data_IF_735564475274
#
_entry.id   IF_735564475274
#
_cell.length_a   1.000
_cell.length_b   1.000
_cell.length_c   1.000
_cell.angle_alpha   90.00
_cell.angle_beta   90.00
_cell.angle_gamma   90.00
#
_symmetry.space_group_name_H-M   'P 1'
#
loop_
_entity.id
_entity.type
_entity.pdbx_description
1 polymer ?
#
# COMPACT_ATOMS: atom_id res chain seq x y z
N UNK A 1 -8.56 7.32 13.15
CA UNK A 1 -9.37 7.49 12.21
C UNK A 1 -10.65 6.64 11.49
N UNK A 2 -11.76 6.64 11.62
CA UNK A 2 -12.75 5.73 10.98
C UNK A 2 -13.03 5.45 9.85
N UNK A 3 -12.68 4.74 8.57
CA UNK A 3 -12.60 4.40 7.74
C UNK A 3 -14.19 3.42 7.92
N UNK A 4 -15.58 4.17 7.21
CA UNK A 4 -16.46 3.13 7.12
C UNK A 4 -16.62 2.76 5.77
N UNK A 5 -16.35 1.67 5.87
CA UNK A 5 -16.34 0.35 4.72
C UNK A 5 -17.96 -0.23 4.81
N UNK A 6 -18.47 -0.71 4.11
CA UNK A 6 -19.77 -1.72 4.34
C UNK A 6 -19.39 -2.91 5.22
N UNK A 7 -20.69 -3.38 5.66
CA UNK A 7 -20.08 -4.36 6.45
C UNK A 7 -19.68 -5.90 5.64
N UNK A 8 -19.54 -5.54 4.42
CA UNK A 8 -18.86 -7.04 3.70
C UNK A 8 -17.62 -6.59 4.11
N UNK A 9 -17.21 -5.38 3.30
CA UNK A 9 -15.64 -5.24 3.34
C UNK A 9 -15.03 -4.93 4.69
N UNK A 10 -15.69 -4.86 5.60
CA UNK A 10 -15.12 -4.74 7.18
C UNK A 10 -14.70 -6.31 7.35
N UNK A 11 -15.54 -7.34 7.33
CA UNK A 11 -15.42 -8.55 7.19
C UNK A 11 -14.68 -9.40 6.81
N UNK A 12 -14.03 -8.98 5.65
CA UNK A 12 -12.97 -9.27 4.52
C UNK A 12 -11.52 -9.01 5.04
N UNK A 13 -11.88 -7.59 5.23
CA UNK A 13 -10.84 -6.74 5.89
C UNK A 13 -10.18 -7.89 7.68
N UNK A 14 -11.06 -7.79 8.10
CA UNK A 14 -10.26 -8.89 9.58
C UNK A 14 -9.79 -9.97 9.13
N UNK A 15 -10.68 -10.72 8.18
CA UNK A 15 -10.08 -12.19 7.63
C UNK A 15 -9.41 -12.21 6.76
N UNK A 16 -8.70 -11.24 6.43
CA UNK A 16 -7.57 -11.00 5.56
C UNK A 16 -7.67 -11.74 4.58
N UNK A 17 -9.17 -11.71 3.77
CA UNK A 17 -9.59 -12.57 2.27
C UNK A 17 -9.13 -11.04 1.45
N UNK A 18 -8.36 -11.32 0.46
CA UNK A 18 -7.99 -10.18 -0.51
C UNK A 18 -7.65 -11.35 -2.09
N UNK A 19 -7.99 -10.19 -2.79
CA UNK A 19 -7.62 -11.32 -4.05
C UNK A 19 -6.31 -11.89 -4.22
N UNK A 20 -6.50 -12.87 -5.12
CA UNK A 20 -5.49 -13.59 -5.63
C UNK A 20 -4.27 -12.33 -6.66
N UNK A 21 -2.87 -12.53 -5.83
CA UNK A 21 -1.96 -11.40 -6.82
C UNK A 21 -0.65 -12.16 -6.39
N UNK A 22 -0.22 -12.12 -7.99
CA UNK A 22 1.14 -12.48 -8.38
C UNK A 22 2.31 -10.83 -8.58
N UNK A 23 3.25 -11.32 -8.15
CA UNK A 23 5.04 -10.25 -8.85
C UNK A 23 5.08 -9.91 -9.83
N UNK A 24 4.77 -9.32 -10.98
CA UNK A 24 5.24 -9.02 -12.16
C UNK A 24 6.23 -8.42 -12.55
N UNK A 25 7.42 -8.38 -12.99
CA UNK A 25 8.16 -7.05 -13.31
C UNK A 25 7.92 -6.47 -14.32
N UNK A 26 7.93 -5.29 -14.75
CA UNK A 26 7.11 -4.28 -15.70
C UNK A 26 8.21 -3.62 -16.35
N UNK A 27 7.91 -3.44 -17.15
CA UNK A 27 8.74 -2.32 -18.12
C UNK A 27 9.14 -0.72 -17.72
N UNK A 28 10.22 -0.04 -17.33
CA UNK A 28 9.83 1.06 -17.18
C UNK A 28 9.68 1.76 -15.65
N UNK A 29 8.52 0.60 -14.78
CA UNK A 29 7.90 1.09 -13.65
C UNK A 29 8.67 -0.03 -12.40
N UNK A 30 9.34 -0.94 -12.47
CA UNK A 30 9.62 -2.11 -11.51
C UNK A 30 8.47 -2.69 -11.45
N UNK A 31 8.37 -3.60 -10.15
CA UNK A 31 7.43 -4.25 -9.44
C UNK A 31 5.92 -3.88 -9.49
N UNK A 32 4.74 -4.36 -10.58
CA UNK A 32 3.72 -4.64 -9.91
C UNK A 32 2.95 -5.66 -9.56
N UNK A 33 2.07 -5.62 -9.61
CA UNK A 33 0.91 -6.73 -9.14
C UNK A 33 -0.02 -6.89 -10.15
N UNK A 34 -0.47 -8.20 -10.40
CA UNK A 34 -1.19 -9.29 -11.49
C UNK A 34 -2.11 -9.92 -10.81
N UNK A 35 -3.63 -10.02 -11.31
CA UNK A 35 -4.28 -10.87 -11.00
C UNK A 35 -4.70 -11.78 -12.07
N UNK A 36 -5.08 -12.92 -11.89
CA UNK A 36 -5.31 -13.91 -12.72
C UNK A 36 -7.16 -14.02 -12.63
N UNK A 37 -7.40 -13.64 -12.22
CA UNK A 37 -8.90 -13.50 -11.64
C UNK A 37 -9.94 -12.09 -11.73
N UNK A 38 -11.09 -12.49 -12.52
CA UNK A 38 -12.16 -11.45 -12.72
C UNK A 38 -12.69 -10.26 -11.44
N UNK A 39 -11.83 -9.48 -11.17
CA UNK A 39 -12.44 -8.69 -9.93
C UNK A 39 -13.40 -8.07 -9.98
N UNK A 40 -14.46 -7.97 -9.30
CA UNK A 40 -16.02 -7.38 -9.44
C UNK A 40 -15.21 -5.91 -9.08
N UNK A 41 -16.79 -5.45 -9.33
CA UNK A 41 -16.84 -3.74 -8.69
C UNK A 41 -16.95 -3.78 -7.27
N UNK A 42 -16.20 -2.96 -6.63
CA UNK A 42 -16.20 -2.93 -5.01
C UNK A 42 -15.12 -3.94 -4.48
N UNK A 43 -15.06 -5.23 -5.20
CA UNK A 43 -14.21 -6.20 -4.21
C UNK A 43 -13.09 -5.63 -3.56
N UNK A 44 -12.61 -5.85 -2.47
CA UNK A 44 -11.62 -5.66 -2.06
C UNK A 44 -10.90 -6.34 -2.74
N UNK A 45 -9.66 -5.79 -2.88
CA UNK A 45 -7.99 -6.48 -3.70
C UNK A 45 -7.28 -6.65 -2.77
N UNK A 46 -6.86 -5.66 -2.02
CA UNK A 46 -5.78 -5.71 -0.53
C UNK A 46 -5.83 -4.07 0.37
N UNK A 47 -5.18 -4.86 1.49
CA UNK A 47 -4.98 -3.74 2.22
C UNK A 47 -3.43 -3.03 2.33
N UNK A 48 -3.59 -2.15 2.16
CA UNK A 48 -2.26 -1.40 2.10
C UNK A 48 -2.00 -0.74 3.73
N UNK A 49 -1.03 -1.27 4.43
CA UNK A 49 -0.55 -1.01 5.65
C UNK A 49 1.05 -1.03 6.30
N UNK A 50 1.37 0.31 7.02
CA UNK A 50 2.64 0.70 7.04
C UNK A 50 2.55 1.33 8.12
N UNK A 51 3.90 1.89 9.08
CA UNK A 51 4.05 2.52 10.16
C UNK A 51 3.01 3.95 10.04
N UNK A 52 1.51 4.76 10.59
CA UNK A 52 1.21 5.43 11.31
C UNK A 52 2.06 6.28 11.51
N UNK A 53 2.56 7.23 10.93
CA UNK A 53 3.15 8.79 11.10
C UNK A 53 2.84 9.90 10.69
N UNK A 54 3.26 10.94 11.40
CA UNK A 54 2.95 12.05 11.30
C UNK A 54 3.09 12.67 9.96
N UNK A 55 2.26 13.59 9.15
CA UNK A 55 2.63 14.61 8.06
C UNK A 55 4.23 15.35 8.37
N UNK A 56 4.96 15.71 9.48
CA UNK A 56 6.17 16.43 9.67
C UNK A 56 7.35 15.18 9.76
N UNK A 57 6.86 14.38 10.07
CA UNK A 57 7.96 12.71 9.92
C UNK A 57 7.35 12.55 8.50
N UNK A 58 6.67 11.86 8.08
CA UNK A 58 6.39 11.97 6.18
C UNK A 58 7.49 12.81 5.45
N UNK A 59 7.31 13.67 6.24
CA UNK A 59 7.75 14.93 4.84
C UNK A 59 9.34 14.57 5.61
N UNK A 60 9.56 15.01 6.62
CA UNK A 60 11.56 14.26 6.93
C UNK A 60 11.90 12.39 6.47
N UNK A 61 11.15 12.03 6.00
CA UNK A 61 11.25 11.10 5.60
C UNK A 61 11.47 10.93 4.04
N UNK A 62 10.85 11.39 3.71
CA UNK A 62 11.01 11.53 1.92
C UNK A 62 12.01 12.71 1.69
N UNK A 63 12.45 13.57 2.07
CA UNK A 63 14.22 14.32 2.06
C UNK A 63 14.94 13.57 2.21
N UNK A 64 14.71 12.65 3.45
CA UNK A 64 15.75 11.40 3.73
C UNK A 64 15.92 10.59 1.88
N UNK A 65 14.95 10.09 1.89
CA UNK A 65 14.94 9.29 0.47
C UNK A 65 15.51 10.11 -0.85
N UNK A 66 14.98 10.96 -0.77
CA UNK A 66 15.66 12.12 -2.16
C UNK A 66 16.94 12.39 -1.71
N UNK A 67 17.45 12.53 -0.78
CA UNK A 67 19.17 12.93 -0.41
C UNK A 67 19.95 11.34 -0.41
N UNK A 68 19.25 10.53 -0.26
CA UNK A 68 19.79 8.80 -0.74
C UNK A 68 20.05 8.40 -2.28
N UNK A 69 18.76 9.17 -2.74
CA UNK A 69 18.97 8.65 -4.23
C UNK A 69 17.85 7.45 -4.23
N UNK A 70 17.06 7.02 -2.87
CA UNK A 70 16.15 5.97 -2.80
C UNK A 70 14.38 6.38 -3.59
N UNK A 71 14.82 5.30 -4.70
CA UNK A 71 13.78 5.21 -6.02
C UNK A 71 12.29 4.68 -5.04
N UNK A 72 12.73 4.09 -3.81
CA UNK A 72 11.10 3.54 -3.38
C UNK A 72 10.84 4.12 -2.42
N UNK A 73 9.53 4.52 -2.17
CA UNK A 73 9.28 5.62 -1.25
C UNK A 73 7.50 5.19 -1.28
N UNK A 74 7.20 4.40 -0.14
CA UNK A 74 5.33 4.03 0.21
C UNK A 74 4.89 4.87 0.90
N UNK A 75 4.81 6.10 0.54
CA UNK A 75 4.01 6.69 1.92
C UNK A 75 2.81 7.57 0.87
N UNK A 76 1.42 6.96 1.73
CA UNK A 76 0.58 7.54 1.64
C UNK A 76 -0.58 8.55 2.39
N UNK A 77 -1.03 9.85 2.29
CA UNK A 77 -1.59 10.20 2.70
C UNK A 77 -2.74 9.78 3.92
N UNK A 78 -3.37 9.74 4.91
CA UNK A 78 -4.36 9.15 5.41
C UNK A 78 -5.32 10.39 5.60
N UNK A 79 -4.61 11.43 6.43
CA UNK A 79 -5.66 12.65 6.59
C UNK A 79 -4.81 13.40 7.04
N UNK A 80 -5.55 15.01 6.86
CA UNK A 80 -4.25 16.04 7.37
C UNK A 80 -3.46 15.71 7.69
N UNK A 81 -3.28 15.21 9.17
CA UNK A 81 -2.46 14.75 10.44
C UNK A 81 -1.07 13.94 9.90
N UNK A 82 -1.85 12.46 9.55
CA UNK A 82 -0.94 11.78 9.41
C UNK A 82 -1.04 10.87 8.09
N UNK A 83 0.05 10.00 8.04
CA UNK A 83 0.53 9.30 6.85
C UNK A 83 0.79 7.63 7.00
N UNK A 84 0.11 6.79 6.05
CA UNK A 84 0.86 5.86 6.05
C UNK A 84 1.99 5.56 5.68
N UNK A 85 3.10 4.80 6.37
CA UNK A 85 4.74 4.93 5.18
C UNK A 85 5.27 3.03 5.22
N UNK A 86 4.78 2.56 4.02
CA UNK A 86 4.81 1.42 4.12
C UNK A 86 6.46 0.81 3.35
N UNK A 87 7.54 2.23 3.59
CA UNK A 87 9.05 2.43 3.01
C UNK A 87 9.84 1.11 3.56
N UNK A 88 9.90 0.97 5.11
CA UNK A 88 10.62 0.27 5.90
C UNK A 88 9.81 -1.34 6.58
N UNK A 89 8.54 -1.38 6.58
CA UNK A 89 7.64 -1.99 7.29
C UNK A 89 7.21 -2.98 6.29
N UNK A 90 7.88 -4.59 5.89
CA UNK A 90 7.79 -5.74 6.10
C UNK A 90 7.41 -6.25 7.18
N UNK A 91 6.47 -6.87 7.35
CA UNK A 91 6.18 -7.61 8.79
C UNK A 91 7.07 -9.30 8.18
N UNK A 92 7.77 -9.80 9.38
CA UNK A 92 8.85 -10.95 8.65
C UNK A 92 7.82 -12.31 8.38
N UNK A 93 6.59 -12.64 8.48
CA UNK A 93 5.35 -13.30 8.67
C UNK A 93 4.46 -12.49 7.11
N UNK A 94 4.59 -11.34 6.96
CA UNK A 94 3.44 -10.85 5.62
C UNK A 94 4.24 -10.23 4.60
N UNK A 95 4.59 -10.17 3.72
CA UNK A 95 4.86 -9.65 2.67
C UNK A 95 3.97 -8.49 1.87
N UNK A 96 3.70 -7.04 2.53
CA UNK A 96 3.02 -6.27 2.05
C UNK A 96 3.16 -6.06 0.70
N UNK A 97 2.47 -6.74 0.04
CA UNK A 97 2.26 -6.49 -1.68
C UNK A 97 1.83 -5.34 -1.92
N UNK A 98 0.73 -4.82 -1.31
CA UNK A 98 0.40 -3.62 -1.71
C UNK A 98 1.21 -2.18 -2.18
N UNK A 99 2.62 -2.34 -1.54
CA UNK A 99 3.38 -1.19 -2.23
C UNK A 99 3.97 -1.71 -3.30
N UNK A 100 3.60 -2.49 -4.04
CA UNK A 100 3.94 -2.64 -5.49
C UNK A 100 2.54 -2.52 -6.35
N UNK A 101 1.59 -1.74 -6.61
CA UNK A 101 0.95 -1.07 -6.88
C UNK A 101 1.93 0.03 -7.69
N UNK A 102 1.63 0.24 -9.05
CA UNK A 102 2.06 1.30 -10.05
C UNK A 102 0.64 2.22 -9.84
N UNK A 103 1.07 3.32 -10.30
CA UNK A 103 0.44 4.49 -10.64
C UNK A 103 0.10 4.51 -12.15
N UNK A 104 -1.13 4.56 -12.59
CA UNK A 104 -1.28 4.85 -13.71
C UNK A 104 -2.34 6.15 -14.36
N UNK A 105 -2.00 6.76 -15.78
CA UNK A 105 -2.52 7.89 -15.47
C UNK A 105 -4.07 7.91 -16.66
#
# INVERSE_FOLDING_TARGET
>A
MKIFYSSHVRLRLWKCEYVKTTLLQTEGCGWGLLTNENIKVEELVIEHYGEVISRTKARGRSQVCVSQCMKDAYIIFLNAKYCDDATKKGNLGRFNLARFINHSW
#
